data_IF_772384361280
#
_entry.id   IF_772384361280
#
_cell.length_a   1.000
_cell.length_b   1.000
_cell.length_c   1.000
_cell.angle_alpha   90.00
_cell.angle_beta   90.00
_cell.angle_gamma   90.00
#
_symmetry.space_group_name_H-M   'P 1'
#
loop_
_entity.id
_entity.type
_entity.pdbx_description
1 polymer ?
#
# COMPACT_ATOMS: atom_id res chain seq x y z
N UNK A 1 -35.18 -18.04 -17.38
CA UNK A 1 -35.56 -16.83 -15.99
C UNK A 1 -33.82 -17.08 -15.72
N UNK A 2 -33.66 -15.96 -16.54
CA UNK A 2 -32.10 -15.37 -15.97
C UNK A 2 -31.91 -15.40 -14.60
N UNK A 3 -31.25 -15.67 -13.50
CA UNK A 3 -30.74 -15.00 -12.16
C UNK A 3 -29.95 -14.32 -12.62
N UNK A 4 -30.40 -13.02 -12.65
CA UNK A 4 -29.16 -11.92 -12.80
C UNK A 4 -28.62 -11.51 -11.07
N UNK A 5 -27.44 -11.99 -10.95
CA UNK A 5 -26.56 -11.78 -10.05
C UNK A 5 -25.80 -10.81 -9.41
N UNK A 6 -26.22 -10.19 -8.90
CA UNK A 6 -25.90 -8.69 -8.63
C UNK A 6 -24.52 -8.78 -7.51
N UNK A 7 -23.38 -9.17 -8.01
CA UNK A 7 -22.10 -9.18 -7.30
C UNK A 7 -21.14 -9.35 -8.35
N UNK A 8 -20.80 -8.37 -9.00
CA UNK A 8 -19.43 -7.99 -9.31
C UNK A 8 -18.54 -7.05 -8.70
N UNK A 9 -17.64 -7.60 -7.94
CA UNK A 9 -16.58 -6.99 -7.80
C UNK A 9 -16.09 -5.83 -8.37
N UNK A 10 -15.96 -6.03 -9.31
CA UNK A 10 -15.48 -5.29 -10.66
C UNK A 10 -15.96 -3.86 -10.64
N UNK A 11 -17.11 -3.67 -10.05
CA UNK A 11 -17.40 -2.11 -10.22
C UNK A 11 -16.64 -1.01 -9.43
N UNK A 12 -16.09 -1.38 -8.37
CA UNK A 12 -14.80 -0.48 -7.71
C UNK A 12 -13.56 -0.44 -8.39
N UNK A 13 -13.53 -0.91 -9.57
CA UNK A 13 -12.15 -0.64 -10.67
C UNK A 13 -12.03 -1.10 -11.72
N UNK A 14 -13.67 -0.97 -12.13
CA UNK A 14 -14.01 -1.40 -13.47
C UNK A 14 -13.68 -0.32 -14.69
N UNK A 15 -13.77 0.79 -14.34
CA UNK A 15 -13.57 1.87 -15.07
C UNK A 15 -12.00 2.47 -14.99
N UNK A 16 -11.58 1.52 -14.30
CA UNK A 16 -9.33 2.25 -14.33
C UNK A 16 -8.95 1.19 -14.87
N UNK A 17 -7.34 1.57 -14.96
CA UNK A 17 -6.69 0.80 -15.20
C UNK A 17 -6.19 -0.57 -14.29
N UNK A 18 -6.77 -0.26 -13.27
CA UNK A 18 -6.25 -1.50 -12.00
C UNK A 18 -7.61 -2.26 -11.91
N UNK A 19 -8.54 -2.44 -13.07
CA UNK A 19 -9.62 -3.81 -13.32
C UNK A 19 -8.67 -5.05 -13.23
N UNK A 20 -8.75 -5.71 -13.13
CA UNK A 20 -8.84 -7.39 -12.82
C UNK A 20 -10.05 -8.55 -12.82
N UNK A 21 -9.38 -9.68 -13.16
CA UNK A 21 -10.46 -10.98 -12.55
C UNK A 21 -10.11 -11.49 -11.10
N UNK A 22 -10.85 -11.45 -10.42
CA UNK A 22 -11.10 -12.17 -8.79
C UNK A 22 -10.18 -13.33 -9.17
N UNK A 23 -9.58 -13.84 -8.23
CA UNK A 23 -8.57 -14.62 -8.02
C UNK A 23 -9.35 -15.71 -7.32
N UNK A 24 -9.67 -16.76 -7.98
CA UNK A 24 -10.74 -17.54 -7.08
C UNK A 24 -9.80 -18.18 -5.85
N UNK A 25 -10.48 -17.79 -4.83
CA UNK A 25 -10.77 -18.81 -3.68
C UNK A 25 -10.57 -20.67 -3.43
N UNK A 26 -9.43 -20.76 -3.27
CA UNK A 26 -9.31 -22.39 -2.28
C UNK A 26 -10.80 -22.78 -1.88
N UNK A 27 -11.18 -21.47 -0.39
CA UNK A 27 -12.32 -22.28 -0.02
C UNK A 27 -13.13 -20.77 0.32
N UNK A 28 -14.20 -20.78 0.23
CA UNK A 28 -15.27 -19.60 0.12
C UNK A 28 -15.59 -19.55 2.23
N UNK A 29 -14.76 -18.57 2.15
CA UNK A 29 -14.79 -18.12 3.75
C UNK A 29 -15.09 -16.81 3.72
N UNK A 30 -16.20 -16.42 4.65
CA UNK A 30 -16.71 -14.85 4.38
C UNK A 30 -16.00 -13.80 4.94
N UNK A 31 -14.70 -13.83 5.40
CA UNK A 31 -13.88 -13.39 6.07
C UNK A 31 -12.93 -13.51 5.02
N UNK A 32 -12.66 -14.26 4.03
CA UNK A 32 -11.50 -14.56 3.49
C UNK A 32 -11.08 -13.45 2.07
N UNK A 33 -10.21 -13.63 0.92
CA UNK A 33 -10.01 -13.18 -0.01
C UNK A 33 -11.33 -13.03 -0.65
N UNK A 34 -12.11 -12.61 -0.29
CA UNK A 34 -13.90 -12.35 -1.51
C UNK A 34 -13.32 -11.34 -2.32
N UNK A 35 -14.22 -11.53 -3.35
CA UNK A 35 -13.79 -10.67 -4.55
C UNK A 35 -13.33 -9.11 -4.59
N UNK A 36 -14.69 -8.89 -3.23
CA UNK A 36 -14.61 -7.25 -2.85
C UNK A 36 -13.86 -7.00 -1.99
N UNK A 37 -13.12 -8.07 -1.15
CA UNK A 37 -12.13 -8.08 -0.53
C UNK A 37 -10.20 -7.85 -1.11
N UNK A 38 -10.56 -8.41 -2.54
CA UNK A 38 -9.62 -7.98 -3.49
C UNK A 38 -9.48 -6.80 -4.36
N UNK A 39 -10.69 -5.89 -4.48
CA UNK A 39 -10.52 -4.95 -5.00
C UNK A 39 -10.68 -3.81 -4.32
N UNK A 40 -11.22 -4.16 -2.80
CA UNK A 40 -10.28 -2.92 -1.40
C UNK A 40 -9.04 -2.50 -1.59
N UNK A 41 -8.25 -4.00 -1.72
CA UNK A 41 -7.35 -4.07 -1.70
C UNK A 41 -6.08 -3.85 -2.61
N UNK A 42 -6.66 -3.41 -3.47
CA UNK A 42 -6.08 -3.07 -4.88
C UNK A 42 -5.94 -1.72 -4.90
N UNK A 43 -7.48 -0.46 -4.23
CA UNK A 43 -7.61 0.37 -4.07
C UNK A 43 -6.75 0.80 -2.72
N UNK A 44 -6.89 -0.15 -2.20
CA UNK A 44 -5.76 0.88 -0.54
C UNK A 44 -4.35 0.29 -0.98
N UNK A 45 -4.17 -0.70 -2.08
CA UNK A 45 -2.38 -0.54 -2.51
C UNK A 45 -2.00 1.04 -2.99
N UNK A 46 -3.00 1.18 -4.31
CA UNK A 46 -2.84 2.28 -4.97
C UNK A 46 -2.86 3.71 -3.77
N UNK A 47 -3.43 3.73 -2.90
CA UNK A 47 -3.34 4.68 -2.10
C UNK A 47 -2.30 5.15 -1.18
N UNK A 48 -2.41 3.75 -0.55
CA UNK A 48 -0.91 3.84 0.43
C UNK A 48 0.54 3.15 -0.06
N UNK A 49 0.66 2.86 -1.47
CA UNK A 49 2.29 2.09 -1.71
C UNK A 49 2.94 1.34 -0.56
N UNK A 50 2.23 0.90 0.21
CA UNK A 50 2.49 -0.39 0.87
C UNK A 50 1.43 -1.53 0.85
N UNK A 51 2.23 -2.71 0.97
CA UNK A 51 1.36 -3.95 0.40
C UNK A 51 0.74 -4.42 2.41
N UNK A 52 1.82 -4.17 3.14
CA UNK A 52 1.58 -4.19 4.62
C UNK A 52 0.28 -3.41 5.24
N UNK A 53 0.18 -2.28 4.91
CA UNK A 53 -0.70 -1.17 5.13
C UNK A 53 -1.92 -1.58 4.75
N UNK A 54 -1.98 -1.94 3.20
CA UNK A 54 -3.46 -2.03 2.23
C UNK A 54 -4.36 -3.47 2.50
N UNK A 55 -3.03 -4.13 3.67
CA UNK A 55 -3.71 -6.24 3.53
C UNK A 55 -4.38 -5.75 5.15
N UNK A 56 -3.77 -4.58 5.89
CA UNK A 56 -4.44 -4.55 7.21
C UNK A 56 -5.42 -3.72 7.19
N UNK A 57 -5.74 -2.83 6.15
CA UNK A 57 -6.76 -2.06 5.90
C UNK A 57 -8.04 -3.02 5.74
N UNK A 58 -7.88 -3.89 5.03
CA UNK A 58 -9.04 -4.75 4.28
C UNK A 58 -8.86 -6.51 5.88
N UNK A 59 -8.47 -6.09 6.48
CA UNK A 59 -8.27 -6.81 7.49
C UNK A 59 -7.84 -8.71 7.33
N UNK A 60 -6.64 -8.51 6.05
CA UNK A 60 -5.53 -9.43 5.75
C UNK A 60 -4.22 -9.45 5.88
N UNK A 61 -3.31 -10.69 6.61
CA UNK A 61 -2.06 -10.52 6.74
C UNK A 61 -1.42 -10.50 5.79
N UNK A 62 -0.17 -9.33 5.46
CA UNK A 62 1.21 -9.73 4.52
C UNK A 62 1.19 -10.54 3.76
N UNK A 63 1.42 -11.21 4.35
CA UNK A 63 1.67 -13.17 3.86
C UNK A 63 0.58 -13.76 3.05
N UNK A 64 -0.54 -13.56 3.52
CA UNK A 64 -1.76 -13.78 2.51
C UNK A 64 -1.96 -13.42 1.80
N UNK A 65 -1.73 -11.80 1.45
CA UNK A 65 -1.75 -11.24 0.17
C UNK A 65 -0.53 -11.73 -1.00
N UNK A 66 0.35 -11.81 -0.27
CA UNK A 66 1.39 -12.73 -1.50
C UNK A 66 1.07 -14.46 -1.93
N UNK A 67 0.72 -14.62 -1.06
CA UNK A 67 0.16 -16.30 -1.55
C UNK A 67 -1.25 -16.20 -2.06
N UNK A 68 -1.93 -14.78 -2.48
CA UNK A 68 -2.98 -14.92 -3.15
C UNK A 68 -2.46 -14.68 -4.57
N UNK A 69 -1.20 -13.66 -5.02
CA UNK A 69 -0.54 -13.44 -6.35
C UNK A 69 0.19 -14.27 -6.71
N UNK A 70 0.36 -15.50 -5.74
CA UNK A 70 1.46 -16.55 -6.41
C UNK A 70 0.34 -17.73 -6.77
N UNK A 71 -1.18 -17.55 -6.75
CA UNK A 71 -2.36 -18.56 -6.99
C UNK A 71 -2.16 -18.71 -8.92
N UNK A 72 -2.54 -19.97 -8.96
CA UNK A 72 -3.24 -19.90 -10.86
C UNK A 72 -4.32 -18.97 -10.97
N UNK A 73 -3.80 -18.50 -12.09
CA UNK A 73 -4.91 -17.47 -12.59
C UNK A 73 -4.76 -16.03 -11.70
N UNK A 74 -4.21 -15.72 -11.31
CA UNK A 74 -3.94 -14.22 -10.81
C UNK A 74 -3.08 -13.33 -11.48
N UNK A 75 -2.86 -13.78 -12.55
CA UNK A 75 -1.88 -13.06 -13.65
C UNK A 75 -2.53 -11.67 -14.08
N UNK A 76 -3.90 -11.11 -13.39
CA UNK A 76 -4.63 -9.71 -13.74
C UNK A 76 -4.59 -9.17 -12.67
N UNK A 77 -4.64 -10.35 -11.55
CA UNK A 77 -4.56 -9.31 -10.29
C UNK A 77 -3.15 -9.14 -9.81
N UNK A 78 -2.00 -9.70 -10.33
CA UNK A 78 -1.22 -9.28 -9.95
C UNK A 78 -0.61 -7.89 -10.45
N UNK A 79 -0.96 -8.05 -11.93
CA UNK A 79 -0.42 -6.93 -12.97
C UNK A 79 -1.23 -5.56 -12.35
N UNK A 80 -2.73 -5.58 -12.11
CA UNK A 80 -3.39 -4.63 -11.16
C UNK A 80 -2.66 -4.28 -9.98
N UNK A 81 -2.25 -4.93 -9.32
CA UNK A 81 -1.42 -4.85 -7.98
C UNK A 81 0.40 -4.20 -8.24
N UNK A 82 0.89 -4.73 -8.91
CA UNK A 82 1.72 -4.05 -9.63
C UNK A 82 1.72 -2.48 -9.66
N UNK A 83 0.69 -1.92 -10.59
CA UNK A 83 0.29 -0.78 -11.27
C UNK A 83 -0.45 -0.29 -10.03
N UNK A 84 -1.19 -0.45 -9.26
CA UNK A 84 -1.35 -0.21 -8.22
C UNK A 84 -0.24 0.41 -7.31
N UNK A 85 0.76 -0.44 -7.25
CA UNK A 85 2.04 -0.26 -5.88
C UNK A 85 2.47 0.73 -6.74
N UNK A 86 2.76 0.66 -8.30
CA UNK A 86 3.45 1.68 -8.59
C UNK A 86 3.00 3.18 -8.16
N UNK A 87 1.89 3.72 -8.34
CA UNK A 87 1.00 4.73 -8.45
C UNK A 87 1.17 5.30 -6.77
N UNK A 88 0.67 3.97 -5.97
CA UNK A 88 0.99 4.16 -4.67
C UNK A 88 2.41 4.93 -4.12
N UNK A 89 3.24 4.03 -4.74
CA UNK A 89 4.80 4.70 -4.42
C UNK A 89 5.27 6.51 -4.83
N UNK A 90 4.52 6.38 -5.57
CA UNK A 90 4.58 7.78 -6.41
C UNK A 90 4.40 8.49 -5.64
N UNK A 91 2.86 8.39 -5.34
CA UNK A 91 2.21 9.46 -4.62
C UNK A 91 2.34 9.57 -3.12
N UNK A 92 3.61 8.49 -2.48
CA UNK A 92 3.88 9.15 -1.31
C UNK A 92 5.61 9.66 -1.36
N UNK A 93 5.76 9.44 -2.68
CA UNK A 93 6.99 10.25 -2.84
C UNK A 93 6.67 11.64 -2.93
N UNK A 94 5.61 12.23 -3.77
CA UNK A 94 4.75 13.31 -4.16
C UNK A 94 4.82 13.86 -2.85
N UNK A 95 4.03 13.12 -2.15
CA UNK A 95 3.98 13.85 -0.68
C UNK A 95 5.47 14.01 0.23
N UNK A 96 6.16 12.74 0.14
CA UNK A 96 7.15 12.94 0.92
C UNK A 96 8.21 14.43 0.70
N UNK A 97 8.69 14.93 -0.67
CA UNK A 97 8.97 15.67 -1.28
C UNK A 97 8.19 17.27 -0.57
N UNK A 98 7.10 17.00 -1.05
CA UNK A 98 6.49 18.23 -0.78
C UNK A 98 6.47 18.60 0.76
N UNK A 99 6.30 17.50 1.54
CA UNK A 99 6.90 17.83 3.07
C UNK A 99 8.58 17.86 3.77
N UNK A 100 9.24 17.13 2.46
CA UNK A 100 11.19 17.71 2.24
C UNK A 100 10.77 19.36 2.42
N UNK A 101 10.70 19.76 1.51
CA UNK A 101 10.85 20.88 0.55
C UNK A 101 10.24 22.25 0.81
N UNK A 102 8.54 22.36 1.29
CA UNK A 102 8.39 23.19 2.52
C UNK A 102 8.14 23.05 3.83
N UNK A 103 8.46 21.84 4.53
CA UNK A 103 8.42 21.58 5.86
C UNK A 103 6.97 21.52 6.24
N UNK A 104 7.12 21.16 7.50
CA UNK A 104 6.10 20.72 8.77
C UNK A 104 6.13 21.69 9.51
N UNK A 105 5.13 22.85 9.87
CA UNK A 105 5.20 23.48 11.22
C UNK A 105 4.49 22.40 12.42
N UNK A 106 6.16 22.15 13.21
CA UNK A 106 6.00 21.06 14.04
C UNK A 106 5.02 21.98 15.37
N UNK A 107 4.14 21.80 16.04
CA UNK A 107 4.07 22.27 17.21
C UNK A 107 4.07 21.06 18.41
N UNK A 108 5.57 21.34 19.55
CA UNK A 108 5.61 20.87 20.95
C UNK A 108 5.32 21.32 21.65
N UNK A 109 3.84 20.87 22.56
CA UNK A 109 3.48 21.13 23.64
C UNK A 109 4.22 20.27 25.03
N UNK A 110 5.42 21.43 25.89
CA UNK A 110 5.85 21.15 26.60
C UNK A 110 5.24 20.61 27.98
N UNK A 111 6.06 20.10 28.67
CA UNK A 111 5.50 20.42 30.42
C UNK A 111 5.71 21.22 31.02
N UNK A 112 4.17 22.01 31.61
CA UNK A 112 4.19 23.09 32.07
C UNK A 112 3.23 24.03 30.69
N UNK A 113 2.98 23.67 29.59
CA UNK A 113 1.98 24.67 28.74
C UNK A 113 2.89 24.95 27.90
N UNK A 114 4.31 25.62 28.25
CA UNK A 114 4.70 26.30 27.04
C UNK A 114 4.40 25.69 25.49
N UNK A 115 4.81 25.96 24.55
CA UNK A 115 4.35 26.15 23.21
C UNK A 115 5.72 26.25 22.43
N UNK A 116 6.51 25.06 22.03
CA UNK A 116 7.20 25.41 20.79
C UNK A 116 6.78 25.20 19.07
N UNK A 117 7.22 25.74 18.40
CA UNK A 117 6.75 26.23 17.16
C UNK A 117 8.31 25.94 16.64
N UNK A 118 8.44 24.15 16.00
CA UNK A 118 9.82 24.63 14.65
C UNK A 118 9.10 24.53 13.67
N UNK A 119 9.50 25.53 12.26
CA UNK A 119 9.45 25.01 11.16
C UNK A 119 10.80 24.38 10.50
N UNK A 120 10.27 22.94 9.53
CA UNK A 120 11.46 22.68 8.66
C UNK A 120 10.97 21.59 7.81
N UNK A 121 11.70 21.03 7.26
CA UNK A 121 11.37 19.64 6.04
C UNK A 121 11.21 18.58 7.48
N UNK A 122 9.76 18.41 6.71
CA UNK A 122 9.61 16.95 7.61
C UNK A 122 10.49 14.96 7.59
N UNK A 123 11.24 15.43 9.03
CA UNK A 123 12.79 14.42 8.61
C UNK A 123 11.84 13.22 8.71
N UNK A 124 10.92 12.79 9.26
CA UNK A 124 11.12 11.25 9.52
C UNK A 124 10.64 10.93 8.09
N UNK A 125 10.08 12.10 7.03
CA UNK A 125 9.66 11.67 5.63
C UNK A 125 11.15 11.41 4.88
N UNK A 126 11.77 12.70 4.78
CA UNK A 126 13.12 12.57 4.71
C UNK A 126 13.90 11.21 5.08
N UNK A 127 14.06 10.94 5.82
CA UNK A 127 14.55 9.57 6.27
C UNK A 127 14.06 8.16 5.92
N UNK A 128 12.56 8.09 5.71
CA UNK A 128 12.16 7.12 4.54
C UNK A 128 12.30 7.02 3.37
N UNK A 129 12.47 8.23 2.86
CA UNK A 129 12.76 8.57 1.46
C UNK A 129 14.64 8.02 1.39
N UNK A 130 15.53 8.12 2.17
CA UNK A 130 16.75 7.90 1.96
C UNK A 130 16.67 6.59 2.20
N UNK A 131 16.34 5.86 3.23
CA UNK A 131 16.16 4.38 3.71
C UNK A 131 15.64 3.72 2.22
N UNK A 132 14.96 3.75 1.05
CA UNK A 132 14.46 3.16 0.10
C UNK A 132 15.88 2.91 -0.79
N UNK A 133 16.11 3.84 -0.90
CA UNK A 133 17.88 3.75 -1.96
C UNK A 133 18.76 2.85 -1.48
N UNK A 134 19.03 2.87 -0.02
CA UNK A 134 20.12 2.24 0.58
C UNK A 134 19.89 0.52 0.51
N UNK A 135 20.28 0.06 -0.48
CA UNK A 135 20.26 -1.46 -0.70
C UNK A 135 21.28 -1.44 0.54
N UNK A 136 20.97 -2.50 0.95
CA UNK A 136 21.79 -3.20 2.29
C UNK A 136 23.61 -2.83 1.46
N UNK A 137 24.40 -1.95 2.39
CA UNK A 137 25.52 -2.74 1.21
C UNK A 137 26.11 -3.99 2.64
N UNK A 138 26.22 -4.68 2.15
CA UNK A 138 26.47 -5.94 3.03
C UNK A 138 27.77 -5.46 3.54
N UNK A 139 28.29 -5.00 4.89
CA UNK A 139 29.36 -4.93 5.53
C UNK A 139 30.19 -6.66 5.40
N UNK A 140 31.04 -6.92 3.70
CA UNK A 140 31.88 -8.10 4.28
C UNK A 140 32.74 -7.13 5.07
N UNK A 141 32.73 -7.99 6.13
CA UNK A 141 34.07 -7.26 7.13
C UNK A 141 35.20 -8.30 6.88
N UNK A 142 36.28 -7.96 6.08
CA UNK A 142 37.52 -8.20 5.63
C UNK A 142 38.08 -8.26 6.86
N UNK A 143 38.36 -9.55 7.38
CA UNK A 143 39.43 -10.54 8.27
C UNK A 143 40.98 -9.98 7.81
N UNK A 144 41.79 -9.33 8.93
CA UNK A 144 42.64 -9.34 9.05
C UNK A 144 43.33 -9.27 10.54
#
# INVERSE_FOLDING_TARGET
MERTNPSSPSLLLADSCLAFNPVPGQRQRADGWTPETQACFIRALEAMGSVGQAAKVVGMGRRSAYRLRERPGSDSFAAAWDSALSMGRMRQFDYAMDRALNGVTTVRILRGGAIDVTGGPDMDVVRAAIREDAAPLKATKDTF
#
